data_IF_453665724905
#
_entry.id   IF_453665724905
#
_cell.length_a   1.000
_cell.length_b   1.000
_cell.length_c   1.000
_cell.angle_alpha   90.00
_cell.angle_beta   90.00
_cell.angle_gamma   90.00
#
_symmetry.space_group_name_H-M   'P 1'
#
loop_
_entity.id
_entity.type
_entity.pdbx_description
1 polymer ?
#
# COMPACT_ATOMS: atom_id res chain seq x y z
N UNK A 1 -9.53 -23.94 -33.99
CA UNK A 1 -9.43 -24.66 -32.63
C UNK A 1 -9.08 -23.34 -31.66
N UNK A 2 -9.83 -23.11 -30.67
CA UNK A 2 -9.65 -21.72 -29.63
C UNK A 2 -7.90 -22.24 -29.36
N UNK A 3 -7.13 -20.48 -29.83
CA UNK A 3 -5.77 -20.55 -29.24
C UNK A 3 -6.84 -19.62 -27.86
N UNK A 4 -6.47 -20.38 -26.99
CA UNK A 4 -6.84 -19.73 -25.52
C UNK A 4 -5.70 -18.52 -24.72
N UNK A 5 -6.75 -17.91 -24.55
CA UNK A 5 -6.35 -16.21 -23.76
C UNK A 5 -5.43 -16.45 -22.98
N UNK A 6 -4.10 -16.32 -22.51
CA UNK A 6 -3.56 -16.72 -21.72
C UNK A 6 -4.12 -16.03 -20.14
N UNK A 7 -4.56 -16.78 -18.64
CA UNK A 7 -4.27 -16.27 -17.60
C UNK A 7 -3.13 -15.58 -16.81
N UNK A 8 -3.72 -14.25 -16.49
CA UNK A 8 -2.79 -13.51 -15.68
C UNK A 8 -2.86 -13.43 -14.46
N UNK A 9 -1.70 -13.64 -13.98
CA UNK A 9 -1.24 -13.54 -12.37
C UNK A 9 -0.90 -12.61 -12.03
N UNK A 10 -1.13 -12.11 -10.54
CA UNK A 10 0.02 -10.98 -9.97
C UNK A 10 -0.29 -11.45 -8.58
N UNK A 11 1.16 -10.82 -8.50
CA UNK A 11 1.60 -11.08 -6.95
C UNK A 11 0.95 -10.60 -5.60
N UNK A 12 0.24 -10.61 -4.63
CA UNK A 12 -0.10 -10.43 -3.65
C UNK A 12 0.79 -9.95 -2.47
N UNK A 13 2.07 -10.13 -2.68
CA UNK A 13 2.97 -9.99 -1.24
C UNK A 13 4.37 -9.17 -1.75
N UNK A 14 5.02 -8.49 -0.99
CA UNK A 14 6.12 -8.19 -1.35
C UNK A 14 7.33 -8.59 -0.30
N UNK A 15 8.35 -9.24 -0.73
CA UNK A 15 9.63 -9.36 0.26
C UNK A 15 10.75 -8.40 1.05
N UNK A 16 10.51 -8.26 2.49
CA UNK A 16 11.47 -7.15 2.54
C UNK A 16 12.92 -7.39 1.98
N UNK A 17 13.10 -6.16 1.72
CA UNK A 17 14.98 -6.25 1.21
C UNK A 17 15.75 -6.75 1.93
N UNK A 18 15.94 -6.65 3.16
CA UNK A 18 16.71 -6.69 4.19
C UNK A 18 16.35 -7.99 4.92
N UNK A 19 16.23 -9.42 5.04
CA UNK A 19 15.91 -10.07 5.90
C UNK A 19 16.36 -10.17 7.37
N UNK A 20 17.29 -9.61 7.66
CA UNK A 20 17.55 -10.28 9.12
C UNK A 20 18.01 -8.50 9.67
N UNK A 21 16.48 -7.78 10.02
CA UNK A 21 16.44 -6.43 10.63
C UNK A 21 15.93 -6.62 11.81
N UNK A 22 16.56 -7.05 12.94
CA UNK A 22 16.24 -6.71 14.10
C UNK A 22 14.70 -6.08 14.66
N UNK A 23 14.93 -5.12 14.20
CA UNK A 23 14.07 -3.85 14.73
C UNK A 23 12.39 -4.24 13.72
N UNK A 24 12.19 -5.26 12.72
CA UNK A 24 11.73 -5.43 11.29
C UNK A 24 10.84 -6.50 12.47
N UNK A 25 11.77 -7.36 12.58
CA UNK A 25 11.48 -9.05 13.31
C UNK A 25 10.36 -8.46 14.47
N UNK A 26 10.57 -7.43 15.25
CA UNK A 26 10.35 -7.31 16.29
C UNK A 26 8.92 -6.79 16.40
N UNK A 27 8.77 -6.29 15.61
CA UNK A 27 7.32 -4.94 15.16
C UNK A 27 6.35 -6.54 14.65
N UNK A 28 6.89 -7.19 13.62
CA UNK A 28 6.37 -8.25 12.59
C UNK A 28 6.02 -9.39 13.73
N UNK A 29 6.83 -9.90 14.85
CA UNK A 29 6.18 -10.28 16.14
C UNK A 29 4.95 -10.00 17.03
N UNK A 30 5.23 -8.72 17.19
CA UNK A 30 4.66 -7.96 18.00
C UNK A 30 2.87 -7.71 17.23
N UNK A 31 2.81 -7.81 16.09
CA UNK A 31 1.84 -7.09 15.44
C UNK A 31 1.13 -8.94 15.64
N UNK A 32 1.72 -10.05 15.23
CA UNK A 32 1.46 -11.26 15.28
C UNK A 32 0.80 -12.09 15.76
N UNK A 33 1.06 -11.48 17.34
CA UNK A 33 0.68 -11.35 18.83
C UNK A 33 -0.53 -11.39 18.75
N UNK A 34 -1.10 -9.74 18.75
CA UNK A 34 -1.57 -9.00 19.09
C UNK A 34 -2.90 -9.30 18.10
N UNK A 35 -2.57 -9.57 17.08
CA UNK A 35 -3.87 -10.14 15.79
C UNK A 35 -4.22 -11.48 15.53
N UNK A 36 -3.28 -12.33 16.28
CA UNK A 36 -3.47 -13.54 16.07
C UNK A 36 -2.70 -14.39 14.53
N UNK A 37 -2.32 -13.21 14.13
CA UNK A 37 -1.64 -13.98 12.49
C UNK A 37 -0.95 -15.26 12.69
N UNK A 38 -1.10 -16.04 11.44
CA UNK A 38 -0.42 -17.61 11.48
C UNK A 38 1.13 -17.68 10.88
N UNK A 39 0.93 -16.43 9.73
CA UNK A 39 2.17 -16.21 8.76
C UNK A 39 2.68 -14.86 8.57
N UNK A 40 4.14 -14.54 8.65
CA UNK A 40 4.86 -13.39 7.98
C UNK A 40 4.20 -12.63 6.64
N UNK A 41 3.57 -14.00 6.30
CA UNK A 41 3.10 -13.12 4.83
C UNK A 41 2.04 -12.71 4.91
N UNK A 42 1.21 -12.56 5.85
CA UNK A 42 -0.55 -11.86 6.13
C UNK A 42 0.25 -10.75 6.39
N UNK A 43 0.92 -10.58 7.32
CA UNK A 43 1.59 -9.16 7.75
C UNK A 43 2.05 -8.24 6.24
N UNK A 44 2.74 -9.31 5.26
CA UNK A 44 3.40 -8.43 4.53
C UNK A 44 2.32 -8.08 3.01
N UNK A 45 1.46 -9.63 3.23
CA UNK A 45 0.14 -8.60 2.45
C UNK A 45 -0.52 -7.49 2.46
N UNK A 46 -0.93 -7.16 3.63
CA UNK A 46 -1.73 -5.93 4.38
C UNK A 46 -0.74 -4.53 3.90
N UNK A 47 0.54 -4.72 4.37
CA UNK A 47 2.01 -3.68 3.87
C UNK A 47 1.82 -3.27 2.08
N UNK A 48 1.69 -4.89 1.48
CA UNK A 48 1.95 -4.32 0.37
C UNK A 48 0.46 -3.70 -0.82
N UNK A 49 -0.62 -4.46 0.03
CA UNK A 49 -2.02 -3.49 -0.42
C UNK A 49 -1.75 -2.05 0.33
N UNK A 50 -1.47 -1.56 1.60
CA UNK A 50 -1.39 -0.53 1.91
C UNK A 50 -0.45 0.25 1.16
N UNK A 51 0.77 -0.24 0.61
CA UNK A 51 1.87 0.56 -0.24
C UNK A 51 1.23 0.82 -1.45
N UNK A 52 0.63 0.19 -2.49
CA UNK A 52 -0.10 0.51 -3.47
C UNK A 52 -0.85 1.37 -3.47
N UNK A 53 -1.92 1.58 -2.19
CA UNK A 53 -2.69 2.91 -1.84
C UNK A 53 -1.64 3.81 -2.00
N UNK A 54 -0.97 3.79 -0.89
CA UNK A 54 -0.48 5.13 -0.89
C UNK A 54 0.86 6.07 -1.94
N UNK A 55 1.04 4.53 -2.76
CA UNK A 55 2.00 5.07 -4.16
C UNK A 55 0.59 6.12 -4.97
N UNK A 56 -0.55 5.46 -5.08
CA UNK A 56 -1.79 5.88 -5.96
C UNK A 56 -1.78 7.46 -5.30
N UNK A 57 -2.36 7.45 -3.83
CA UNK A 57 -2.69 8.67 -3.45
C UNK A 57 -1.66 9.95 -3.60
N UNK A 58 -0.08 9.15 -3.70
CA UNK A 58 0.80 10.63 -3.84
C UNK A 58 1.16 10.97 -5.07
N UNK A 59 0.68 10.30 -6.24
CA UNK A 59 0.78 10.44 -7.45
C UNK A 59 -0.31 11.43 -7.70
N UNK A 60 -1.86 11.05 -7.30
CA UNK A 60 -2.51 12.22 -7.19
C UNK A 60 -2.48 13.32 -6.51
N UNK A 61 -1.64 13.66 -5.33
CA UNK A 61 -1.54 15.26 -5.12
C UNK A 61 -0.17 15.60 -5.51
N UNK A 62 0.34 15.05 -6.36
CA UNK A 62 1.11 15.91 -7.32
C UNK A 62 0.45 16.74 -9.08
N UNK A 63 -0.25 16.13 -9.10
CA UNK A 63 -1.94 16.73 -10.28
C UNK A 63 -2.12 18.04 -9.45
N UNK A 64 -2.72 19.17 -10.44
CA UNK A 64 -3.62 20.04 -10.01
C UNK A 64 -4.81 19.99 -9.70
N UNK A 65 -5.36 20.62 -8.81
CA UNK A 65 -6.92 20.09 -8.03
C UNK A 65 -8.18 19.99 -8.64
N UNK A 66 -7.79 20.68 -10.37
CA UNK A 66 -9.29 20.55 -11.11
C UNK A 66 -8.80 19.57 -12.26
N UNK A 67 -8.08 19.10 -12.13
CA UNK A 67 -7.90 17.42 -13.43
C UNK A 67 -8.65 16.26 -12.95
N UNK A 68 -9.55 15.76 -13.95
CA UNK A 68 -10.49 14.69 -14.29
C UNK A 68 -9.75 13.72 -13.36
N UNK A 69 -9.23 13.37 -13.61
CA UNK A 69 -8.17 12.36 -12.90
C UNK A 69 -7.83 11.83 -11.23
N UNK A 70 -7.93 13.40 -10.66
CA UNK A 70 -7.81 13.54 -9.27
C UNK A 70 -9.18 13.66 -8.64
N UNK A 71 -9.71 13.85 -9.41
CA UNK A 71 -11.37 14.00 -8.66
C UNK A 71 -11.77 12.12 -8.16
N UNK A 72 -11.77 11.79 -9.81
CA UNK A 72 -12.21 10.57 -9.78
C UNK A 72 -11.35 9.35 -8.91
N UNK A 73 -10.34 9.81 -9.20
CA UNK A 73 -9.67 8.05 -8.59
C UNK A 73 -9.32 8.76 -7.19
N UNK A 74 -9.10 9.87 -6.68
CA UNK A 74 -9.41 10.63 -5.16
C UNK A 74 -10.57 9.92 -4.40
N UNK A 75 -11.61 10.38 -5.07
CA UNK A 75 -12.94 10.19 -4.41
C UNK A 75 -12.71 8.21 -4.28
N UNK A 76 -12.62 7.62 -5.42
CA UNK A 76 -12.56 6.00 -5.41
C UNK A 76 -11.71 5.47 -4.08
N UNK A 77 -10.31 6.17 -3.79
CA UNK A 77 -9.49 5.91 -3.34
C UNK A 77 -10.34 6.04 -1.50
N UNK A 78 -10.69 7.44 -1.46
CA UNK A 78 -11.03 8.03 -0.32
C UNK A 78 -12.24 7.20 0.53
N UNK A 79 -13.35 6.43 -0.63
CA UNK A 79 -14.40 5.99 -0.42
C UNK A 79 -14.20 4.20 -0.09
N UNK A 80 -13.24 4.10 -0.67
CA UNK A 80 -12.87 2.19 -0.16
C UNK A 80 -12.12 2.55 1.32
N UNK A 81 -11.90 3.09 1.08
CA UNK A 81 -10.79 3.26 2.39
C UNK A 81 -11.76 3.28 3.68
N UNK A 82 -12.70 4.54 3.29
CA UNK A 82 -13.77 4.68 4.45
C UNK A 82 -14.33 3.55 4.50
N UNK A 83 -15.22 2.51 4.06
CA UNK A 83 -15.57 1.19 4.22
C UNK A 83 -15.04 0.18 4.74
N UNK A 84 -13.90 0.62 4.56
CA UNK A 84 -12.96 -0.86 5.28
C UNK A 84 -12.11 -0.33 6.83
N UNK A 85 -12.12 0.71 6.92
CA UNK A 85 -11.00 1.47 7.90
C UNK A 85 -11.60 2.05 8.92
N UNK A 86 -12.63 2.41 8.51
CA UNK A 86 -13.68 4.01 8.73
C UNK A 86 -13.01 5.30 8.55
N UNK A 87 -13.98 6.33 9.68
CA UNK A 87 -13.13 7.77 8.88
C UNK A 87 -12.18 8.00 9.99
N UNK A 88 -11.88 7.48 10.74
CA UNK A 88 -11.00 8.18 12.13
C UNK A 88 -9.39 7.94 11.68
N UNK A 89 -8.75 6.84 10.81
CA UNK A 89 -7.71 6.70 10.57
C UNK A 89 -6.72 6.91 8.97
N UNK A 90 -6.96 7.98 8.58
CA UNK A 90 -6.29 8.86 6.89
C UNK A 90 -5.55 9.47 7.09
N UNK A 91 -5.23 9.90 8.02
CA UNK A 91 -3.36 10.70 7.98
C UNK A 91 -3.21 10.25 7.06
N UNK A 92 -3.07 10.45 5.69
CA UNK A 92 -2.68 10.14 4.50
C UNK A 92 -0.98 11.15 4.22
N UNK A 93 -0.78 12.08 5.74
CA UNK A 93 0.56 13.12 5.62
C UNK A 93 0.90 12.16 6.57
N UNK A 94 0.74 11.05 7.13
CA UNK A 94 2.08 10.15 7.98
C UNK A 94 3.61 9.42 7.22
N UNK A 95 3.19 10.21 6.33
CA UNK A 95 4.28 8.80 5.05
C UNK A 95 5.57 9.56 5.11
N UNK A 96 6.23 8.57 5.58
CA UNK A 96 8.13 9.60 5.74
C UNK A 96 8.03 9.81 4.05
N UNK A 97 8.82 11.14 4.15
CA UNK A 97 8.99 11.92 2.80
C UNK A 97 9.91 11.18 1.97
N UNK A 98 10.03 11.33 0.43
CA UNK A 98 11.36 10.54 -0.43
C UNK A 98 12.01 11.68 0.16
N UNK A 99 13.21 11.12 0.50
CA UNK A 99 14.79 12.14 0.74
C UNK A 99 14.92 11.91 -1.31
N UNK A 100 14.88 13.29 -1.88
CA UNK A 100 14.63 13.66 -2.88
C UNK A 100 16.60 13.65 -3.29
N UNK A 101 16.85 12.47 -4.07
CA UNK A 101 17.92 12.33 -4.61
C UNK A 101 17.94 13.34 -5.97
N UNK A 102 18.70 14.06 -5.49
CA UNK A 102 18.89 15.93 -5.62
C UNK A 102 19.26 15.45 -7.53
N UNK A 103 18.35 16.35 -8.13
CA UNK A 103 18.44 16.74 -9.39
C UNK A 103 19.63 17.87 -9.80
N UNK A 104 21.08 17.59 -9.81
CA UNK A 104 21.41 18.43 -10.39
C UNK A 104 23.02 17.38 -10.84
#
# INVERSE_FOLDING_TARGET
MPCGVPQIYHRTYATPRRPFEKERLDQELKLIGEYGLRNKREVWRVKYTLAKIRKSARELLTLDEKEPKRLFEGKYIYTTLTKFFGAVLVDINSIPRPIPKMVE
#
